data_IF_364498826793
#
_entry.id   IF_364498826793
#
_cell.length_a   1.000
_cell.length_b   1.000
_cell.length_c   1.000
_cell.angle_alpha   90.00
_cell.angle_beta   90.00
_cell.angle_gamma   90.00
#
_symmetry.space_group_name_H-M   'P 1'
#
loop_
_entity.id
_entity.type
_entity.pdbx_description
1 polymer ?
#
# COMPACT_ATOMS: atom_id res chain seq x y z
N UNK A 1 25.88 21.39 -17.17
CA UNK A 1 25.41 20.55 -16.00
C UNK A 1 24.57 21.33 -15.39
N UNK A 2 23.12 20.60 -15.52
CA UNK A 2 21.99 20.59 -14.55
C UNK A 2 22.37 20.86 -13.06
N UNK A 3 22.83 21.95 -12.39
CA UNK A 3 22.62 22.40 -11.18
C UNK A 3 21.74 21.60 -9.86
N UNK A 4 20.71 20.92 -10.52
CA UNK A 4 20.00 20.69 -9.41
C UNK A 4 19.84 18.93 -9.25
N UNK A 5 20.56 18.53 -10.14
CA UNK A 5 20.36 17.36 -10.46
C UNK A 5 22.79 16.80 -9.50
N UNK A 6 23.69 17.72 -8.63
CA UNK A 6 24.45 17.32 -7.94
C UNK A 6 23.95 16.68 -7.15
N UNK A 7 24.73 15.48 -6.81
CA UNK A 7 24.34 14.57 -5.38
C UNK A 7 25.08 15.25 -4.44
N UNK A 8 23.96 14.64 -3.32
CA UNK A 8 24.07 15.54 -1.75
C UNK A 8 25.30 14.85 -1.27
N UNK A 9 25.89 13.64 -1.64
CA UNK A 9 27.28 13.46 -1.34
C UNK A 9 28.01 12.50 -2.22
N UNK A 10 29.51 12.28 -2.27
CA UNK A 10 30.09 11.88 -3.71
C UNK A 10 30.29 12.83 -4.42
N UNK A 11 31.29 11.94 -5.55
CA UNK A 11 31.91 13.18 -6.74
C UNK A 11 30.69 13.23 -8.11
N UNK A 12 30.71 14.14 -8.37
CA UNK A 12 29.22 14.16 -9.78
C UNK A 12 29.95 14.15 -10.87
N UNK A 13 30.21 12.42 -10.32
CA UNK A 13 31.17 11.86 -11.39
C UNK A 13 30.54 10.42 -11.99
N UNK A 14 29.44 9.47 -12.79
CA UNK A 14 29.20 8.68 -12.85
C UNK A 14 30.36 7.22 -12.95
N UNK A 15 30.21 6.50 -11.91
CA UNK A 15 31.03 5.24 -12.32
C UNK A 15 30.14 3.90 -13.05
N UNK A 16 30.64 3.02 -13.28
CA UNK A 16 29.99 1.65 -13.22
C UNK A 16 29.05 1.23 -12.57
N UNK A 17 28.61 1.43 -11.51
CA UNK A 17 28.01 1.16 -10.07
C UNK A 17 27.02 2.51 -10.06
N UNK A 18 27.23 3.64 -11.24
CA UNK A 18 25.96 4.10 -11.02
C UNK A 18 25.92 5.78 -10.12
N UNK A 19 24.70 5.66 -9.29
CA UNK A 19 23.90 6.39 -7.92
C UNK A 19 23.82 5.88 -7.40
N UNK A 20 23.90 5.80 -5.79
CA UNK A 20 23.07 5.59 -4.62
C UNK A 20 22.39 6.47 -3.78
N UNK A 21 20.86 6.25 -3.46
CA UNK A 21 20.32 6.76 -3.14
C UNK A 21 19.73 6.06 -1.45
N UNK A 22 20.12 7.04 -0.31
CA UNK A 22 19.90 6.70 0.71
C UNK A 22 19.07 7.99 1.32
N UNK A 23 17.75 7.10 2.10
CA UNK A 23 16.81 7.96 2.90
C UNK A 23 16.43 7.02 3.90
N UNK A 24 15.88 7.91 4.73
CA UNK A 24 14.68 7.79 6.26
C UNK A 24 13.42 8.31 5.92
N UNK A 25 12.67 7.13 6.25
CA UNK A 25 10.95 7.28 5.83
C UNK A 25 10.23 6.33 7.09
N UNK A 26 8.86 6.54 7.46
CA UNK A 26 8.74 5.54 8.28
C UNK A 26 7.66 4.19 7.33
N UNK A 27 7.22 3.21 7.83
CA UNK A 27 7.33 1.97 7.25
C UNK A 27 6.22 2.22 6.49
N UNK A 28 6.52 1.21 5.21
CA UNK A 28 5.46 1.29 3.80
C UNK A 28 5.23 -0.21 3.99
N UNK A 29 3.61 0.24 3.70
CA UNK A 29 2.92 -1.39 3.30
C UNK A 29 2.86 -1.84 1.85
N UNK A 30 3.41 -2.84 0.89
CA UNK A 30 3.29 -2.97 0.12
C UNK A 30 2.22 -4.23 -0.17
N UNK A 31 0.73 -3.28 -0.76
CA UNK A 31 -0.35 -4.46 -0.61
C UNK A 31 -0.74 -4.50 -2.23
N UNK A 32 -1.44 -5.47 -2.44
CA UNK A 32 -2.04 -5.49 -3.90
C UNK A 32 -3.32 -6.81 -3.79
N UNK A 33 -4.24 -5.77 -4.41
CA UNK A 33 -5.65 -6.33 -4.98
C UNK A 33 -6.05 -6.90 -6.07
N UNK A 34 -6.45 -7.95 -6.34
CA UNK A 34 -6.73 -8.56 -7.45
C UNK A 34 -8.42 -8.52 -7.91
N UNK A 35 -7.92 -8.64 -9.09
CA UNK A 35 -10.15 -8.56 -9.18
C UNK A 35 -10.30 -9.70 -10.41
N UNK A 36 -11.56 -10.16 -10.25
CA UNK A 36 -12.06 -11.10 -11.14
C UNK A 36 -12.01 -10.72 -13.23
N UNK A 37 -10.96 -10.29 -13.58
CA UNK A 37 -10.94 -9.88 -14.65
C UNK A 37 -9.63 -10.01 -15.41
N UNK A 38 -9.12 -10.37 -16.76
CA UNK A 38 -7.97 -10.05 -17.26
C UNK A 38 -7.37 -8.69 -17.93
N UNK A 39 -8.73 -8.31 -17.95
CA UNK A 39 -8.53 -6.88 -18.37
C UNK A 39 -7.72 -5.64 -17.14
N UNK A 40 -6.72 -5.08 -17.82
CA UNK A 40 -5.99 -4.16 -16.88
C UNK A 40 -6.54 -2.44 -17.11
N UNK A 41 -7.82 -2.28 -17.72
CA UNK A 41 -8.10 -1.13 -17.76
C UNK A 41 -8.91 -0.49 -16.30
N UNK A 42 -10.38 -1.44 -15.77
CA UNK A 42 -10.78 -0.95 -14.81
C UNK A 42 -9.55 -1.25 -13.77
N UNK A 43 -8.72 -1.99 -13.80
CA UNK A 43 -7.48 -1.76 -12.21
C UNK A 43 -6.87 -0.42 -12.74
N UNK A 44 -6.40 0.26 -14.04
CA UNK A 44 -5.93 1.06 -14.13
C UNK A 44 -6.64 2.39 -13.48
N UNK A 45 -7.63 2.37 -14.04
CA UNK A 45 -8.70 3.25 -13.47
C UNK A 45 -8.89 3.63 -11.88
N UNK A 46 -9.19 2.11 -11.31
CA UNK A 46 -8.96 2.51 -10.33
C UNK A 46 -7.95 2.61 -9.30
N UNK A 47 -7.14 2.37 -9.64
CA UNK A 47 -5.40 2.71 -9.31
C UNK A 47 -5.42 4.16 -9.34
N UNK A 48 -5.86 5.20 -10.70
CA UNK A 48 -5.80 6.14 -10.68
C UNK A 48 -6.64 7.22 -9.97
N UNK A 49 -8.13 6.44 -9.56
CA UNK A 49 -9.02 6.82 -8.18
C UNK A 49 -8.52 6.90 -7.05
N UNK A 50 -8.11 5.89 -6.50
CA UNK A 50 -7.68 5.65 -5.26
C UNK A 50 -6.17 6.71 -5.15
N UNK A 51 -5.12 6.81 -5.78
CA UNK A 51 -3.83 6.91 -5.70
C UNK A 51 -3.65 8.85 -5.51
N UNK A 52 -2.90 9.15 -4.39
CA UNK A 52 -2.48 10.75 -3.77
C UNK A 52 -2.47 11.31 -4.85
N UNK A 53 -1.36 10.99 -6.25
CA UNK A 53 -1.21 12.01 -7.33
C UNK A 53 -2.18 12.33 -8.00
N UNK A 54 -3.33 12.03 -8.46
CA UNK A 54 -4.34 11.92 -8.87
C UNK A 54 -5.23 12.12 -8.14
N UNK A 55 -5.38 13.05 -6.79
CA UNK A 55 -6.18 13.77 -6.08
C UNK A 55 -7.23 12.65 -5.58
N UNK A 56 -6.63 10.94 -5.76
CA UNK A 56 -7.18 9.93 -4.39
C UNK A 56 -6.99 10.14 -2.88
N UNK A 57 -6.83 9.20 -2.37
CA UNK A 57 -6.27 8.67 -1.22
C UNK A 57 -5.22 9.60 -0.59
N UNK A 58 -4.62 10.04 0.38
CA UNK A 58 -3.20 11.10 0.33
C UNK A 58 -2.88 9.24 0.98
N UNK A 59 -1.34 9.83 0.54
CA UNK A 59 -0.13 8.33 1.71
C UNK A 59 -0.60 7.19 0.64
N UNK A 60 -1.65 6.93 -0.55
CA UNK A 60 -0.98 5.77 -1.32
C UNK A 60 -0.56 6.49 -3.05
N UNK A 61 0.36 5.56 -2.82
CA UNK A 61 0.72 5.42 -4.63
C UNK A 61 -0.04 3.97 -5.11
N UNK A 62 -0.44 3.92 -6.43
CA UNK A 62 -1.21 3.20 -6.91
C UNK A 62 -0.66 2.51 -8.43
N UNK A 63 -0.68 1.62 -9.08
CA UNK A 63 -0.80 1.35 -10.36
C UNK A 63 -1.56 0.00 -10.83
N UNK A 64 -2.38 -0.15 -11.99
CA UNK A 64 -3.29 -1.51 -12.71
C UNK A 64 -2.29 -2.00 -13.65
N UNK A 65 -2.01 -3.18 -13.23
CA UNK A 65 -0.84 -4.09 -13.92
C UNK A 65 -1.65 -5.52 -14.17
N UNK A 66 -1.42 -6.43 -15.26
CA UNK A 66 -1.69 -8.05 -14.95
C UNK A 66 -0.57 -8.23 -14.32
N UNK A 67 -0.27 -9.45 -13.69
CA UNK A 67 -0.20 -10.24 -12.85
C UNK A 67 -0.95 -12.21 -13.53
N UNK A 68 0.02 -12.80 -13.65
CA UNK A 68 -0.50 -14.14 -14.22
C UNK A 68 -1.52 -14.37 -15.04
N UNK A 69 -2.14 -13.48 -15.36
CA UNK A 69 -3.36 -13.41 -16.64
C UNK A 69 -4.62 -12.86 -15.78
N UNK A 70 -4.42 -12.25 -14.61
CA UNK A 70 -4.77 -11.53 -13.51
C UNK A 70 -4.80 -9.91 -13.59
N UNK A 71 -5.93 -9.40 -13.99
CA UNK A 71 -5.61 -7.88 -12.84
C UNK A 71 -5.85 -7.39 -11.85
N UNK A 72 -4.50 -6.66 -11.44
CA UNK A 72 -3.71 -6.28 -10.17
C UNK A 72 -3.92 -4.69 -9.79
N UNK A 73 -4.97 -4.21 -9.12
CA UNK A 73 -4.14 -3.12 -8.00
C UNK A 73 -3.25 -3.26 -7.02
N UNK A 74 -1.66 -2.73 -7.56
CA UNK A 74 -0.78 -2.91 -6.90
C UNK A 74 -0.48 -1.45 -6.30
N UNK A 75 0.17 -1.24 -4.87
CA UNK A 75 -0.32 -0.04 -4.09
C UNK A 75 0.48 0.00 -3.08
N UNK A 76 1.00 0.85 -2.91
CA UNK A 76 2.08 1.43 -1.51
C UNK A 76 1.56 2.59 -1.03
N UNK A 77 1.18 1.90 0.64
CA UNK A 77 0.82 2.63 1.65
C UNK A 77 1.93 3.22 2.61
N UNK A 78 1.90 4.27 1.80
CA UNK A 78 3.28 5.40 2.96
C UNK A 78 2.87 5.83 4.40
N UNK A 79 2.26 5.85 4.85
CA UNK A 79 1.98 6.36 5.86
C UNK A 79 0.53 5.73 6.56
N UNK A 80 0.48 4.17 7.00
CA UNK A 80 -0.78 3.32 6.79
C UNK A 80 -1.55 4.02 8.39
N UNK A 81 -1.50 4.51 8.95
CA UNK A 81 -1.75 5.05 10.39
C UNK A 81 -2.68 6.20 10.11
N UNK A 82 -2.18 6.98 8.67
CA UNK A 82 -3.51 8.03 8.19
C UNK A 82 -4.46 7.54 7.03
N UNK A 83 -4.01 6.35 6.50
CA UNK A 83 -4.94 5.97 5.62
C UNK A 83 -4.37 4.39 5.52
N UNK A 84 -5.80 3.93 6.34
CA UNK A 84 -5.43 2.52 6.57
C UNK A 84 -5.96 1.73 5.91
N UNK A 85 -5.22 -0.09 5.44
CA UNK A 85 -5.31 -0.80 4.84
C UNK A 85 -6.75 -1.17 4.62
N UNK A 86 -8.03 -0.95 5.59
CA UNK A 86 -9.38 -1.51 5.42
C UNK A 86 -9.87 -0.55 4.08
N UNK A 87 -9.94 0.80 4.49
CA UNK A 87 -10.37 1.94 3.61
C UNK A 87 -9.68 1.83 2.54
N UNK A 88 -8.48 2.00 2.12
CA UNK A 88 -8.35 1.44 0.63
C UNK A 88 -9.08 -0.12 -0.05
N UNK A 89 -8.72 -0.71 0.64
CA UNK A 89 -9.53 -2.12 0.10
C UNK A 89 -10.89 -2.14 0.20
N UNK A 90 -11.71 -0.96 1.00
CA UNK A 90 -13.24 -0.43 0.69
C UNK A 90 -13.16 0.34 -0.35
N UNK A 91 -12.63 1.76 -0.56
CA UNK A 91 -12.86 2.19 -2.06
C UNK A 91 -12.44 1.38 -3.00
N UNK A 92 -11.29 0.42 -2.75
CA UNK A 92 -11.64 -0.39 -4.27
C UNK A 92 -12.23 -1.36 -4.79
N UNK A 93 -13.06 -1.82 -3.60
CA UNK A 93 -14.08 -2.61 -3.86
C UNK A 93 -15.71 -2.17 -4.58
N UNK A 94 -15.44 -0.42 -3.76
CA UNK A 94 -16.53 0.00 -3.96
C UNK A 94 -16.45 0.71 -5.60
N UNK A 95 -14.98 1.06 -6.34
CA UNK A 95 -14.96 1.27 -7.55
C UNK A 95 -14.93 0.09 -8.25
N UNK A 96 -14.28 -0.88 -8.00
CA UNK A 96 -14.56 -2.27 -8.67
C UNK A 96 -15.86 -2.80 -9.24
N UNK A 97 -16.78 -2.27 -7.92
CA UNK A 97 -18.16 -2.52 -8.34
C UNK A 97 -18.87 -1.58 -9.17
N UNK A 98 -18.66 -0.84 -9.63
CA UNK A 98 -18.83 0.31 -10.41
C UNK A 98 -18.70 -0.41 -12.10
N UNK A 99 -17.90 -1.17 -12.26
CA UNK A 99 -17.35 -1.97 -13.61
C UNK A 99 -18.02 -3.40 -13.35
N UNK A 100 -19.05 -3.69 -12.56
CA UNK A 100 -19.60 -5.02 -11.86
C UNK A 100 -18.33 -6.24 -11.91
N UNK A 101 -16.98 -5.46 -11.15
CA UNK A 101 -15.90 -6.62 -10.92
C UNK A 101 -15.67 -6.78 -9.17
N UNK A 102 -15.13 -7.45 -9.02
CA UNK A 102 -15.20 -8.32 -7.39
C UNK A 102 -13.54 -8.09 -7.42
N UNK A 103 -13.45 -8.17 -6.12
CA UNK A 103 -12.11 -8.21 -5.37
C UNK A 103 -12.26 -9.70 -5.38
N UNK A 104 -11.07 -10.17 -5.50
CA UNK A 104 -11.02 -12.06 -5.52
C UNK A 104 -10.48 -12.10 -4.36
N UNK A 105 -8.94 -11.38 -4.38
CA UNK A 105 -7.51 -12.07 -3.34
C UNK A 105 -7.30 -10.25 -3.31
N UNK A 106 -6.26 -10.39 -2.20
CA UNK A 106 -5.61 -9.51 -1.94
C UNK A 106 -3.81 -10.15 -1.19
N UNK A 107 -3.09 -9.38 -1.49
CA UNK A 107 -1.87 -9.82 -0.73
C UNK A 107 -0.48 -8.59 -0.32
N UNK A 108 0.10 -9.23 1.32
CA UNK A 108 0.70 -8.33 1.37
C UNK A 108 2.63 -8.53 0.78
N UNK A 109 3.21 -7.56 -0.07
CA UNK A 109 4.44 -7.88 -0.26
C UNK A 109 5.39 -7.53 1.16
N UNK A 110 6.31 -8.81 1.32
CA UNK A 110 6.92 -8.69 2.35
C UNK A 110 6.22 -9.01 3.99
N UNK A 111 6.82 -7.63 4.37
CA UNK A 111 6.50 -7.40 5.68
C UNK A 111 5.32 -6.39 5.93
N UNK A 112 4.29 -6.46 7.32
CA UNK A 112 3.75 -4.94 7.32
C UNK A 112 3.79 -5.15 8.89
N UNK A 113 3.60 -3.46 9.76
CA UNK A 113 3.35 -3.60 11.05
C UNK A 113 1.77 -4.03 11.24
N UNK A 114 1.99 -4.91 12.65
CA UNK A 114 0.91 -5.62 13.15
C UNK A 114 -0.49 -4.74 13.63
N UNK A 115 -0.25 -3.69 13.91
CA UNK A 115 -0.96 -2.16 14.11
C UNK A 115 -2.05 -2.44 13.20
N UNK A 116 -1.56 -1.98 11.70
CA UNK A 116 -2.93 -2.00 10.26
C UNK A 116 -3.28 -3.42 10.43
N UNK A 117 -3.13 -4.69 10.57
CA UNK A 117 -3.87 -5.56 10.67
C UNK A 117 -4.73 -5.57 11.64
N UNK A 118 -4.54 -4.96 12.85
CA UNK A 118 -5.21 -5.24 14.29
C UNK A 118 -5.86 -3.79 13.62
N UNK A 119 -5.86 -2.90 13.89
CA UNK A 119 -6.91 -1.68 12.57
C UNK A 119 -8.06 -2.13 11.91
N UNK A 120 -7.64 -3.16 10.74
CA UNK A 120 -8.16 -3.54 10.29
C UNK A 120 -9.57 -4.82 10.77
N UNK A 121 -9.17 -5.56 11.54
CA UNK A 121 -9.37 -6.70 12.37
C UNK A 121 -10.57 -5.45 12.96
N UNK A 122 -10.22 -4.47 13.83
CA UNK A 122 -10.99 -3.65 14.75
C UNK A 122 -12.51 -2.95 13.24
N UNK A 123 -12.29 -2.68 12.81
CA UNK A 123 -12.72 -1.85 11.20
C UNK A 123 -14.07 -2.94 10.97
N UNK A 124 -13.37 -4.36 10.27
CA UNK A 124 -14.32 -5.19 9.61
C UNK A 124 -14.74 -6.32 10.73
N UNK A 125 -14.51 -6.59 12.03
CA UNK A 125 -15.18 -7.20 12.73
C UNK A 125 -15.81 -6.64 14.19
N UNK A 126 -15.87 -4.98 13.55
CA UNK A 126 -16.85 -3.59 14.70
C UNK A 126 -16.29 -4.08 15.76
N UNK A 127 -15.46 -4.01 16.21
CA UNK A 127 -14.37 -4.67 17.72
C UNK A 127 -14.33 -2.97 18.23
N UNK A 128 -15.01 -2.25 18.53
CA UNK A 128 -15.55 -0.99 19.34
C UNK A 128 -14.15 -0.65 20.49
N UNK A 129 -13.79 -1.47 21.14
CA UNK A 129 -13.34 -1.85 22.55
C UNK A 129 -11.96 -2.56 22.89
N UNK A 130 -11.63 -3.07 21.18
CA UNK A 130 -10.53 -4.09 21.36
C UNK A 130 -9.03 -3.21 21.56
N UNK A 131 -8.33 -3.72 22.65
CA UNK A 131 -7.38 -3.04 23.33
C UNK A 131 -5.67 -3.54 22.66
N UNK A 132 -5.35 -3.07 22.64
CA UNK A 132 -3.45 -4.32 22.41
C UNK A 132 -3.61 -4.63 23.61
N UNK A 133 -3.74 -5.05 24.33
CA UNK A 133 -3.43 -5.57 26.04
C UNK A 133 -4.57 -6.68 25.74
N UNK A 134 -5.88 -6.80 25.15
CA UNK A 134 -6.20 -7.85 24.84
C UNK A 134 -5.81 -9.20 23.35
N UNK A 135 -4.55 -8.40 23.04
CA UNK A 135 -4.21 -9.63 22.16
C UNK A 135 -2.68 -10.24 22.41
N UNK A 136 -2.73 -11.34 23.05
CA UNK A 136 -2.30 -12.51 23.43
C UNK A 136 -0.80 -11.92 23.13
N UNK A 137 -0.06 -11.75 21.89
CA UNK A 137 1.54 -11.91 21.50
C UNK A 137 1.81 -10.57 22.38
N UNK A 138 0.94 -9.33 22.03
CA UNK A 138 1.27 -8.00 22.54
C UNK A 138 1.63 -8.23 24.12
N UNK A 139 0.97 -8.95 24.82
CA UNK A 139 1.10 -9.33 26.04
C UNK A 139 2.39 -9.70 26.30
N UNK A 140 2.54 -10.59 25.90
CA UNK A 140 3.85 -11.75 26.01
C UNK A 140 5.03 -10.80 25.58
N UNK A 141 5.01 -10.04 24.87
CA UNK A 141 6.16 -8.88 24.01
C UNK A 141 6.58 -7.83 25.39
N UNK A 142 5.38 -7.64 25.87
CA UNK A 142 5.35 -6.83 27.06
C UNK A 142 5.80 -6.98 28.71
N UNK A 143 6.49 -8.52 28.38
CA UNK A 143 7.29 -9.11 29.71
C UNK A 143 8.41 -9.38 29.41
N UNK A 144 8.95 -9.46 28.46
CA UNK A 144 10.63 -9.10 28.04
C UNK A 144 11.29 -7.49 28.03
#
# INVERSE_FOLDING_TARGET
>A
TNRDRAPDFGPSVLGTAGATAIGARPPLIAYNVYLNTDDVEPAKAIAKAIRHSSGGLRYVKAMGLIVEGQAQISMNLTDYRRTPIHRVTELIRSEAARFGLAITRSEVVGLLPAEALIDAARFYLQLADLSSSQILENRLSDEE
#
